data_IF_991463170577
#
_entry.id   IF_991463170577
#
_cell.length_a   1.000
_cell.length_b   1.000
_cell.length_c   1.000
_cell.angle_alpha   90.00
_cell.angle_beta   90.00
_cell.angle_gamma   90.00
#
_symmetry.space_group_name_H-M   'P 1'
#
loop_
_entity.id
_entity.type
_entity.pdbx_description
1 polymer ?
#
# COMPACT_ATOMS: atom_id res chain seq x y z
N UNK A 1 -40.73 17.06 2.13
CA UNK A 1 -39.61 16.76 2.38
C UNK A 1 -38.79 16.03 1.32
N UNK A 2 -37.43 16.65 0.71
CA UNK A 2 -37.07 16.67 -0.19
C UNK A 2 -36.33 15.33 -0.72
N UNK A 3 -36.98 14.36 -1.70
CA UNK A 3 -37.00 12.94 -2.18
C UNK A 3 -35.42 13.17 -2.21
N UNK A 4 -34.79 13.97 -2.46
CA UNK A 4 -33.27 14.04 -3.09
C UNK A 4 -32.63 13.35 -1.72
N UNK A 5 -32.43 13.39 -0.39
CA UNK A 5 -31.81 13.08 0.94
C UNK A 5 -32.30 11.92 1.49
N UNK A 6 -32.57 10.63 0.83
CA UNK A 6 -32.72 9.67 0.56
C UNK A 6 -31.54 8.69 1.26
N UNK A 7 -32.29 7.16 2.11
CA UNK A 7 -31.14 6.42 2.09
C UNK A 7 -30.31 6.14 0.95
N UNK A 8 -30.36 5.72 -0.49
CA UNK A 8 -29.84 5.36 -1.44
C UNK A 8 -28.24 6.62 -1.65
N UNK A 9 -29.36 7.83 -1.69
CA UNK A 9 -28.39 8.99 -1.66
C UNK A 9 -27.20 8.99 -0.63
N UNK A 10 -27.57 8.72 0.35
CA UNK A 10 -26.34 8.15 2.01
C UNK A 10 -25.32 7.61 1.54
N UNK A 11 -25.91 6.20 1.07
CA UNK A 11 -25.26 5.10 0.41
C UNK A 11 -24.26 5.33 -0.25
N UNK A 12 -25.08 6.17 -1.60
CA UNK A 12 -23.87 6.41 -2.98
C UNK A 12 -23.08 7.69 -2.28
N UNK A 13 -23.57 8.05 -1.49
CA UNK A 13 -22.10 9.77 -0.73
C UNK A 13 -21.16 8.80 0.25
N UNK A 14 -21.85 7.66 0.72
CA UNK A 14 -20.44 7.18 1.44
C UNK A 14 -19.63 6.34 0.74
N UNK A 15 -19.89 5.76 -0.43
CA UNK A 15 -19.22 5.64 -1.38
C UNK A 15 -18.05 6.15 -1.99
N UNK A 16 -18.56 7.42 -1.99
CA UNK A 16 -17.75 8.58 -2.91
C UNK A 16 -17.19 8.79 -1.53
N UNK A 17 -16.97 8.86 -0.71
CA UNK A 17 -16.13 9.45 0.50
C UNK A 17 -15.24 8.38 0.67
N UNK A 18 -15.44 6.73 0.45
CA UNK A 18 -14.62 5.82 0.37
C UNK A 18 -13.47 5.93 -0.49
N UNK A 19 -13.50 6.69 -1.39
CA UNK A 19 -12.72 6.32 -2.82
C UNK A 19 -11.28 7.50 -2.00
N UNK A 20 -11.33 8.49 -1.57
CA UNK A 20 -10.16 9.30 -0.89
C UNK A 20 -9.31 8.25 -0.14
N UNK A 21 -9.77 7.36 0.96
CA UNK A 21 -9.42 6.97 1.95
C UNK A 21 -9.13 5.78 1.58
N UNK A 22 -9.31 4.99 0.32
CA UNK A 22 -8.31 3.80 0.09
C UNK A 22 -7.56 4.13 -0.95
N UNK A 23 -7.75 5.20 -1.22
CA UNK A 23 -6.44 5.61 -2.28
C UNK A 23 -5.16 6.01 -1.21
N UNK A 24 -5.74 7.08 -0.41
CA UNK A 24 -4.56 7.45 0.98
C UNK A 24 -3.89 5.77 1.61
N UNK A 25 -4.76 5.18 1.60
CA UNK A 25 -4.50 3.71 2.66
C UNK A 25 -3.63 2.90 1.27
N UNK A 26 -3.80 2.80 0.51
CA UNK A 26 -2.99 2.47 -0.73
C UNK A 26 -1.81 2.68 -0.96
N UNK A 27 -1.63 4.07 -1.07
CA UNK A 27 -0.58 5.01 -0.81
C UNK A 27 0.44 4.53 0.14
N UNK A 28 -0.22 5.08 1.45
CA UNK A 28 1.06 4.61 2.72
C UNK A 28 1.12 2.98 2.52
N UNK A 29 0.77 2.58 1.98
CA UNK A 29 0.89 1.24 2.20
C UNK A 29 2.29 0.47 1.13
N UNK A 30 2.49 1.35 -0.16
CA UNK A 30 3.29 1.07 -0.61
C UNK A 30 4.79 2.12 -0.58
N UNK A 31 3.97 3.20 0.00
CA UNK A 31 5.20 4.26 0.70
C UNK A 31 6.63 3.16 2.26
N UNK A 32 5.31 1.96 2.49
CA UNK A 32 6.08 1.44 3.91
C UNK A 32 6.77 0.15 3.31
N UNK A 33 6.04 -0.25 2.47
CA UNK A 33 6.76 -1.71 1.11
C UNK A 33 8.30 -1.83 1.42
N UNK A 34 8.65 -0.92 1.04
CA UNK A 34 10.40 -1.41 1.08
C UNK A 34 10.62 -1.51 2.45
N UNK A 35 10.59 -0.55 3.29
CA UNK A 35 10.79 -0.89 4.61
C UNK A 35 10.33 -2.17 5.10
N UNK A 36 9.14 -3.20 4.78
CA UNK A 36 8.81 -4.39 5.08
C UNK A 36 9.86 -5.55 4.58
N UNK A 37 9.86 -5.19 2.72
CA UNK A 37 11.00 -5.84 2.33
C UNK A 37 12.35 -5.80 2.54
N UNK A 38 12.98 -4.89 3.57
CA UNK A 38 14.40 -4.33 4.30
C UNK A 38 14.14 -5.16 5.03
N UNK A 39 13.26 -5.43 5.94
CA UNK A 39 13.29 -6.25 7.51
C UNK A 39 13.41 -7.62 6.91
N UNK A 40 12.79 -8.29 5.54
CA UNK A 40 12.68 -9.74 5.10
C UNK A 40 14.46 -9.58 4.79
N UNK A 41 14.40 -8.99 3.79
CA UNK A 41 15.81 -9.30 3.43
C UNK A 41 17.24 -9.24 4.25
N UNK A 42 16.93 -8.47 5.52
CA UNK A 42 17.67 -8.50 6.78
C UNK A 42 17.42 -9.88 7.79
N UNK A 43 16.41 -10.28 7.80
CA UNK A 43 16.34 -11.67 8.09
C UNK A 43 16.90 -12.78 7.19
N UNK A 44 16.71 -12.94 5.95
CA UNK A 44 17.13 -13.74 5.19
C UNK A 44 18.99 -13.72 5.12
N UNK A 45 19.46 -12.38 5.47
CA UNK A 45 20.72 -12.34 5.27
C UNK A 45 21.33 -13.12 6.49
N UNK A 46 20.22 -12.79 7.86
CA UNK A 46 20.86 -13.22 9.29
C UNK A 46 20.88 -15.13 9.09
N UNK A 47 20.31 -15.41 8.25
CA UNK A 47 20.24 -16.80 7.92
C UNK A 47 21.13 -17.39 6.88
N UNK A 48 21.91 -16.70 6.49
CA UNK A 48 22.84 -17.00 5.62
C UNK A 48 22.15 -17.26 3.85
N UNK A 49 20.78 -17.09 3.65
CA UNK A 49 20.59 -17.38 2.62
C UNK A 49 20.84 -15.82 1.51
N UNK A 50 21.56 -16.00 0.59
CA UNK A 50 21.88 -14.98 -0.12
C UNK A 50 21.09 -14.73 -1.20
N UNK A 51 20.39 -16.05 -2.08
CA UNK A 51 19.29 -15.43 -3.20
C UNK A 51 18.05 -14.90 -2.67
N UNK A 52 17.87 -15.58 -1.29
CA UNK A 52 16.83 -14.47 -0.92
C UNK A 52 17.32 -12.77 -0.01
N UNK A 53 18.19 -13.36 -0.14
CA UNK A 53 18.94 -11.70 0.84
C UNK A 53 18.62 -10.83 -1.19
N UNK A 54 19.11 -11.01 -1.84
CA UNK A 54 19.08 -10.43 -2.79
C UNK A 54 17.83 -10.60 -3.84
N UNK A 55 16.78 -11.31 -3.92
CA UNK A 55 15.53 -10.87 -4.04
C UNK A 55 14.67 -10.16 -3.69
N UNK A 56 14.78 -9.95 -1.87
CA UNK A 56 14.38 -9.10 -0.98
C UNK A 56 14.52 -7.72 -1.04
N UNK A 57 16.18 -6.93 -1.77
CA UNK A 57 16.91 -5.91 -2.26
C UNK A 57 16.51 -5.67 -3.19
N UNK A 58 16.24 -6.39 -4.06
CA UNK A 58 15.08 -5.70 -5.58
C UNK A 58 13.89 -5.56 -5.22
N UNK A 59 13.34 -6.28 -4.79
CA UNK A 59 12.07 -5.97 -4.31
C UNK A 59 11.90 -4.80 -3.01
N UNK A 60 12.77 -3.86 -2.46
CA UNK A 60 12.71 -3.11 -1.37
C UNK A 60 12.99 -2.12 -2.41
N UNK A 61 14.16 -2.10 -3.07
CA UNK A 61 14.39 -1.04 -4.42
C UNK A 61 13.55 -0.86 -5.89
N UNK A 62 12.52 -1.36 -5.90
CA UNK A 62 11.87 -1.44 -7.41
C UNK A 62 10.51 -1.12 -6.18
N UNK A 63 10.21 -1.49 -4.77
CA UNK A 63 9.10 -0.84 -3.83
C UNK A 63 8.99 0.58 -3.82
N UNK A 64 10.90 1.08 -3.71
CA UNK A 64 11.10 2.32 -3.72
C UNK A 64 10.88 3.21 -4.64
N UNK A 65 11.37 2.70 -6.14
CA UNK A 65 11.10 3.45 -7.09
C UNK A 65 9.18 3.72 -7.63
N UNK A 66 8.45 2.64 -7.42
CA UNK A 66 6.82 2.57 -7.27
C UNK A 66 6.46 3.74 -6.30
N UNK A 67 7.13 3.73 -4.89
CA UNK A 67 6.80 4.57 -3.75
C UNK A 67 6.68 6.12 -4.48
N UNK A 68 8.03 6.62 -5.13
CA UNK A 68 8.10 7.15 -5.95
C UNK A 68 7.34 8.03 -7.37
N UNK A 69 7.53 7.29 -7.80
CA UNK A 69 6.53 7.20 -9.18
C UNK A 69 4.88 7.82 -8.83
N UNK A 70 4.48 7.21 -7.85
CA UNK A 70 2.64 6.75 -7.83
C UNK A 70 2.56 7.73 -6.48
#
# INVERSE_FOLDING_TARGET
>A
MNSLLNETFFKVFLVICLIPVAILVGKAFLLLSPILFWVLGYMAFKKGNQNETIMWVIFAVLGLILAFVI
#
